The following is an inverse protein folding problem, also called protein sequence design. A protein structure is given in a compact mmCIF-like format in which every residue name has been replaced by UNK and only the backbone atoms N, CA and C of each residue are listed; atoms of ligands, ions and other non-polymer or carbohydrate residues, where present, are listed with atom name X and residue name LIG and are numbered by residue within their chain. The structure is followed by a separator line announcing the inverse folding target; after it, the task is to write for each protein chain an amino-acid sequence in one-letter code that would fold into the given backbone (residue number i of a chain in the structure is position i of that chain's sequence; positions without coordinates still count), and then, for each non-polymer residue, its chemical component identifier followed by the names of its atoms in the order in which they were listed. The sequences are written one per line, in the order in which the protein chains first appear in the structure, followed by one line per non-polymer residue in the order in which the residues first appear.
data_IF_318014207784
#
_entry.id   IF_318014207784
#
_cell.length_a   1.000
_cell.length_b   1.000
_cell.length_c   1.000
_cell.angle_alpha   90.00
_cell.angle_beta   90.00
_cell.angle_gamma   90.00
#
_symmetry.space_group_name_H-M   'P 1'
#
loop_
_entity.id
_entity.type
_entity.pdbx_description
1 polymer ?
#
# COMPACT_ATOMS: atom_id res chain seq x y z
N UNK A 1 -1.50 -75.33 -2.77
CA UNK A 1 -1.44 -74.47 -4.02
C UNK A 1 -1.34 -73.22 -3.32
N UNK A 2 -0.94 -72.39 -3.61
CA UNK A 2 -1.02 -70.79 -3.70
C UNK A 2 -0.24 -70.71 -5.61
N UNK A 3 -1.34 -69.92 -5.84
CA UNK A 3 -0.65 -68.18 -5.78
C UNK A 3 -1.66 -66.69 -5.92
N UNK A 4 -0.95 -65.80 -5.21
CA UNK A 4 -0.34 -64.50 -5.76
C UNK A 4 -1.58 -63.56 -5.66
N UNK A 5 -1.42 -63.08 -4.30
CA UNK A 5 -1.85 -61.05 -4.91
C UNK A 5 -1.67 -60.51 -5.79
N UNK A 6 -2.90 -59.51 -5.91
CA UNK A 6 -2.73 -58.39 -6.11
C UNK A 6 -3.93 -57.24 -5.57
N UNK A 7 -2.67 -56.66 -4.39
CA UNK A 7 -3.32 -55.71 -3.23
C UNK A 7 -3.19 -54.43 -4.27
N UNK A 8 -4.64 -53.42 -4.52
CA UNK A 8 -4.25 -52.48 -5.07
C UNK A 8 -4.28 -51.11 -3.80
N UNK A 9 -3.26 -51.39 -3.69
CA UNK A 9 -2.63 -50.36 -2.81
C UNK A 9 -3.35 -48.82 -3.50
N UNK A 10 -4.05 -48.16 -3.42
CA UNK A 10 -4.86 -47.32 -3.43
C UNK A 10 -4.28 -46.43 -2.13
N UNK A 11 -3.06 -45.78 -3.15
CA UNK A 11 -2.31 -44.49 -2.51
C UNK A 11 -3.75 -42.92 -2.46
N UNK A 12 -3.83 -42.61 -1.78
CA UNK A 12 -4.70 -41.47 -1.74
C UNK A 12 -3.37 -40.47 -1.28
N UNK A 13 -3.12 -39.67 -2.61
CA UNK A 13 -1.91 -38.80 -2.43
C UNK A 13 -2.87 -37.33 -1.67
N UNK A 14 -1.94 -37.34 -0.21
CA UNK A 14 -3.08 -35.89 -0.09
C UNK A 14 -2.06 -34.94 -0.75
N UNK A 15 -2.46 -34.25 -1.30
CA UNK A 15 -2.01 -33.16 -2.27
C UNK A 15 -2.33 -32.18 -1.35
N UNK A 16 -1.55 -31.75 -0.20
CA UNK A 16 -0.85 -30.56 0.57
C UNK A 16 -0.54 -29.42 -0.39
N UNK A 17 -1.59 -28.91 -0.68
CA UNK A 17 -1.56 -27.19 -1.08
C UNK A 17 -0.37 -26.29 -0.10
N UNK A 18 0.50 -26.55 -0.68
CA UNK A 18 1.54 -25.58 -0.44
C UNK A 18 0.69 -24.08 0.01
N UNK A 19 0.19 -23.71 0.63
CA UNK A 19 0.07 -22.18 0.35
C UNK A 19 1.10 -21.54 0.94
N UNK A 20 1.57 -20.93 0.19
CA UNK A 20 3.23 -20.23 0.02
C UNK A 20 3.14 -18.89 0.56
N UNK A 21 2.85 -18.75 1.94
CA UNK A 21 3.26 -17.25 2.89
C UNK A 21 4.04 -16.61 2.25
N UNK A 22 3.55 -15.95 1.20
CA UNK A 22 4.58 -14.86 0.82
C UNK A 22 4.76 -13.83 1.94
N UNK A 23 6.03 -14.19 2.76
CA UNK A 23 6.70 -12.96 4.01
C UNK A 23 6.77 -11.68 2.72
N UNK A 24 6.46 -10.46 2.80
CA UNK A 24 7.19 -9.27 3.28
C UNK A 24 8.27 -9.36 3.59
N UNK A 25 9.60 -9.24 2.67
CA UNK A 25 10.88 -9.01 3.19
C UNK A 25 11.27 -7.74 2.96
N UNK A 26 11.43 -7.22 4.02
CA UNK A 26 12.33 -5.75 3.96
C UNK A 26 13.44 -5.45 3.19
N UNK A 27 13.07 -4.50 1.97
CA UNK A 27 14.07 -4.03 1.05
C UNK A 27 15.43 -4.01 1.67
N UNK A 28 16.72 -4.78 2.35
CA UNK A 28 17.86 -4.21 2.49
C UNK A 28 18.80 -3.50 1.40
N UNK A 29 19.36 -2.45 1.54
CA UNK A 29 19.83 -2.00 0.93
C UNK A 29 21.09 -3.13 0.39
N UNK A 30 20.99 -4.15 0.56
CA UNK A 30 22.41 -5.08 0.21
C UNK A 30 22.19 -5.45 -1.51
N UNK A 31 20.62 -5.21 -1.85
CA UNK A 31 20.51 -6.14 -3.18
C UNK A 31 21.10 -5.38 -4.29
N UNK A 32 20.87 -4.29 -4.22
CA UNK A 32 21.13 -2.93 -5.31
C UNK A 32 21.77 -1.65 -4.79
N UNK A 33 22.82 -1.07 -5.54
CA UNK A 33 23.19 0.21 -5.61
C UNK A 33 22.38 0.73 -6.15
N UNK A 34 22.14 2.17 -5.84
CA UNK A 34 21.21 3.19 -6.85
C UNK A 34 21.81 4.18 -6.35
N UNK A 35 21.76 5.21 -6.78
CA UNK A 35 21.91 6.98 -6.98
C UNK A 35 21.22 7.73 -7.78
N UNK A 36 20.05 8.02 -7.01
CA UNK A 36 18.73 8.54 -7.65
C UNK A 36 19.78 9.90 -8.23
N UNK A 37 18.44 10.83 -9.20
CA UNK A 37 19.39 12.37 -9.22
C UNK A 37 18.74 13.32 -8.30
N UNK A 38 19.45 14.38 -8.59
CA UNK A 38 19.54 15.14 -7.07
C UNK A 38 17.92 15.69 -7.15
N UNK A 39 17.23 15.38 -6.44
CA UNK A 39 15.89 16.10 -5.97
C UNK A 39 15.73 17.06 -5.62
N UNK A 40 15.23 18.39 -6.04
CA UNK A 40 15.36 19.87 -5.70
C UNK A 40 14.32 19.61 -4.20
N UNK A 41 14.60 20.09 -3.00
CA UNK A 41 13.78 20.16 -2.30
C UNK A 41 12.62 21.05 -2.37
N UNK A 42 12.57 21.86 -3.47
CA UNK A 42 11.47 23.03 -3.62
C UNK A 42 10.42 22.60 -4.22
N UNK A 43 10.74 21.24 -4.86
CA UNK A 43 9.57 20.92 -6.27
C UNK A 43 9.32 19.18 -5.59
N UNK A 44 7.96 18.71 -5.46
CA UNK A 44 7.38 17.41 -4.72
C UNK A 44 7.54 16.30 -5.90
N UNK A 45 7.48 15.45 -5.57
CA UNK A 45 8.01 14.34 -5.80
C UNK A 45 7.72 12.94 -5.72
N UNK A 46 7.44 11.84 -6.60
CA UNK A 46 7.22 11.05 -6.26
C UNK A 46 8.61 9.62 -5.76
N UNK A 47 8.81 9.61 -5.02
CA UNK A 47 9.91 8.65 -4.02
C UNK A 47 9.93 7.52 -4.51
N UNK A 48 9.36 6.26 -4.24
CA UNK A 48 8.82 5.07 -4.47
C UNK A 48 7.54 4.49 -4.81
N UNK A 49 7.13 3.91 -5.39
CA UNK A 49 6.13 2.87 -6.06
C UNK A 49 6.49 1.53 -5.64
N UNK A 50 5.62 0.72 -4.54
CA UNK A 50 5.94 -1.15 -4.84
C UNK A 50 4.99 -1.68 -5.33
N UNK A 51 4.75 -2.83 -5.95
CA UNK A 51 3.14 -3.54 -6.32
C UNK A 51 3.31 -4.43 -5.77
N UNK A 52 2.18 -4.97 -5.48
CA UNK A 52 1.86 -6.19 -5.23
C UNK A 52 1.15 -6.92 -6.51
N UNK A 53 1.10 -8.20 -6.70
CA UNK A 53 0.89 -8.58 -8.19
C UNK A 53 -0.42 -8.58 -8.99
N UNK A 54 -0.50 -7.95 -9.94
CA UNK A 54 -1.83 -7.33 -10.72
C UNK A 54 -2.57 -8.97 -10.76
N UNK A 55 -4.07 -8.57 -10.22
CA UNK A 55 -4.58 -9.22 -10.26
C UNK A 55 -5.82 -8.34 -10.88
N UNK A 56 -7.22 -9.24 -11.65
CA UNK A 56 -8.16 -8.21 -12.15
C UNK A 56 -7.80 -6.77 -12.94
N UNK A 57 -6.94 -6.83 -13.28
CA UNK A 57 -6.44 -5.91 -14.22
C UNK A 57 -5.69 -4.78 -13.94
N UNK A 58 -5.66 -4.37 -12.21
CA UNK A 58 -4.89 -3.88 -11.45
C UNK A 58 -3.73 -4.48 -10.39
N UNK A 59 -2.95 -3.83 -9.92
CA UNK A 59 -1.80 -3.53 -9.61
C UNK A 59 -1.70 -3.03 -8.13
N UNK A 60 -2.62 -3.50 -6.97
CA UNK A 60 -2.66 -2.46 -5.97
C UNK A 60 -1.13 -1.83 -5.30
N UNK A 61 -1.02 -0.98 -5.02
CA UNK A 61 0.20 -0.46 -4.37
C UNK A 61 0.43 0.39 -3.33
N UNK A 62 1.95 0.36 -2.48
CA UNK A 62 2.13 1.71 -1.73
C UNK A 62 2.98 2.75 -2.24
N UNK A 63 2.91 3.86 -2.35
CA UNK A 63 3.84 4.82 -2.82
C UNK A 63 4.13 5.84 -1.87
N UNK A 64 5.36 6.26 -2.22
CA UNK A 64 5.68 7.91 -1.22
C UNK A 64 5.55 9.11 -1.91
N UNK A 65 5.45 10.07 -1.72
CA UNK A 65 5.25 11.35 -2.40
C UNK A 65 5.58 12.40 -1.48
N UNK A 66 6.14 13.33 -1.51
CA UNK A 66 7.33 14.37 -0.63
C UNK A 66 5.97 16.05 -1.57
N UNK A 67 5.58 16.53 -0.68
CA UNK A 67 4.61 17.42 -1.26
C UNK A 67 5.12 19.05 -0.41
N UNK A 68 6.09 20.06 -0.66
CA UNK A 68 5.94 21.36 -0.38
C UNK A 68 4.98 21.91 -0.14
N UNK A 69 4.78 22.53 1.44
CA UNK A 69 3.74 23.11 1.57
C UNK A 69 4.35 23.55 3.02
N UNK A 70 4.20 25.07 3.31
CA UNK A 70 4.49 25.65 4.32
C UNK A 70 3.21 25.61 5.61
N UNK A 71 2.42 25.35 5.29
CA UNK A 71 1.26 25.61 5.75
C UNK A 71 1.69 24.69 6.97
N UNK A 72 0.38 24.84 8.08
CA UNK A 72 0.18 23.49 9.03
C UNK A 72 -1.00 22.80 8.79
N UNK A 73 -0.67 21.74 9.81
CA UNK A 73 -1.08 19.78 9.29
C UNK A 73 -2.49 20.27 8.99
N UNK A 74 -3.18 21.29 10.05
CA UNK A 74 -4.97 21.52 9.98
C UNK A 74 -5.75 22.56 8.78
N UNK A 75 -4.44 23.43 7.71
CA UNK A 75 -4.44 23.79 7.08
C UNK A 75 -4.36 22.77 5.61
N UNK A 76 -3.22 21.61 5.67
CA UNK A 76 -3.23 20.43 4.74
C UNK A 76 -4.45 19.66 4.73
N UNK A 77 -5.27 19.53 6.47
CA UNK A 77 -6.43 18.67 6.21
C UNK A 77 -7.29 19.43 5.75
N UNK A 78 -7.58 20.63 5.96
CA UNK A 78 -8.60 21.29 4.81
C UNK A 78 -8.69 21.08 3.48
N UNK A 79 -7.46 21.46 3.12
CA UNK A 79 -6.75 21.42 2.17
C UNK A 79 -7.17 19.70 1.10
N UNK A 80 -6.88 18.90 2.10
CA UNK A 80 -7.23 17.48 1.84
C UNK A 80 -8.61 17.15 1.29
N UNK A 81 -9.59 18.19 2.67
CA UNK A 81 -10.89 17.35 2.68
C UNK A 81 -11.42 17.96 1.51
N UNK A 82 -11.22 19.31 1.21
CA UNK A 82 -11.60 20.33 -0.69
C UNK A 82 -11.15 19.27 -1.81
N UNK A 83 -10.59 18.74 -1.47
CA UNK A 83 -9.86 17.67 -2.80
C UNK A 83 -10.93 16.65 -2.96
N UNK A 84 -11.24 16.02 -1.50
CA UNK A 84 -11.77 14.85 -1.25
C UNK A 84 -13.31 15.02 -2.15
N UNK A 85 -13.75 16.36 -1.56
CA UNK A 85 -15.11 16.84 -1.90
C UNK A 85 -15.25 16.98 -3.47
N UNK A 86 -14.43 18.12 -3.98
CA UNK A 86 -14.04 18.19 -5.32
C UNK A 86 -13.85 16.78 -5.94
N UNK A 87 -13.76 15.80 -5.81
CA UNK A 87 -13.44 14.80 -6.42
C UNK A 87 -14.55 13.23 -6.12
N UNK A 88 -15.62 13.51 -5.34
CA UNK A 88 -16.36 12.98 -4.82
C UNK A 88 -15.72 11.60 -4.31
N UNK A 89 -14.93 11.90 -2.96
CA UNK A 89 -14.30 10.69 -2.59
C UNK A 89 -14.84 10.48 -1.01
N UNK A 90 -14.96 9.66 -0.91
CA UNK A 90 -15.78 9.70 0.75
C UNK A 90 -14.70 8.82 2.15
N UNK A 91 -14.20 9.77 3.04
CA UNK A 91 -13.39 9.50 4.18
C UNK A 91 -13.95 8.34 4.63
N UNK A 92 -13.86 7.05 4.73
CA UNK A 92 -14.35 6.30 5.86
C UNK A 92 -13.74 6.45 6.95
N UNK A 93 -12.44 6.54 7.32
CA UNK A 93 -11.80 6.84 8.31
C UNK A 93 -10.95 8.35 8.64
N UNK A 94 -10.78 8.80 9.70
CA UNK A 94 -9.75 9.66 9.80
C UNK A 94 -9.02 10.12 11.25
N UNK A 95 -7.70 9.49 11.20
CA UNK A 95 -6.98 9.74 12.68
C UNK A 95 -6.00 11.38 12.42
N UNK A 96 -5.80 11.74 13.36
CA UNK A 96 -4.82 12.76 13.72
C UNK A 96 -3.98 12.90 14.80
N UNK A 97 -2.61 12.88 14.76
CA UNK A 97 -1.72 12.96 15.42
C UNK A 97 -1.06 14.49 15.63
N UNK A 98 0.29 14.77 16.59
CA UNK A 98 0.56 16.00 16.35
C UNK A 98 1.20 16.50 15.11
N UNK A 99 2.05 15.77 14.51
CA UNK A 99 2.70 15.75 13.06
C UNK A 99 2.08 15.20 12.14
N UNK A 100 1.22 14.33 12.24
CA UNK A 100 0.43 13.15 11.33
C UNK A 100 -0.75 13.46 11.01
N UNK A 101 -1.65 13.24 10.06
CA UNK A 101 -2.71 12.62 9.73
C UNK A 101 -2.88 11.63 8.94
N UNK A 102 -4.03 10.40 9.68
CA UNK A 102 -4.42 9.64 8.45
C UNK A 102 -5.65 8.96 8.01
N UNK A 103 -5.82 8.90 6.57
CA UNK A 103 -7.26 8.99 6.18
C UNK A 103 -7.16 7.09 5.50
N UNK A 104 -8.39 6.64 5.67
CA UNK A 104 -8.86 5.96 4.93
C UNK A 104 -9.89 6.68 4.22
N UNK A 105 -10.03 6.49 2.47
CA UNK A 105 -11.16 6.55 2.27
C UNK A 105 -11.18 6.27 0.99
N UNK A 106 -12.44 6.11 0.15
CA UNK A 106 -12.16 5.25 -1.25
C UNK A 106 -13.49 6.47 -2.67
N UNK A 107 -13.52 5.99 -3.72
CA UNK A 107 -13.97 6.68 -4.94
C UNK A 107 -13.58 6.27 -6.08
N UNK A 108 -13.80 6.88 -7.20
CA UNK A 108 -13.70 6.62 -8.44
C UNK A 108 -12.43 7.53 -9.33
N UNK A 109 -11.76 7.04 -9.80
CA UNK A 109 -10.84 7.76 -10.52
C UNK A 109 -10.78 6.95 -11.69
N UNK A 110 -10.68 7.18 -13.18
CA UNK A 110 -10.58 7.05 -14.41
C UNK A 110 -11.44 5.72 -14.41
N UNK A 111 -12.68 6.04 -14.57
CA UNK A 111 -13.66 4.65 -14.37
C UNK A 111 -13.04 3.51 -13.07
N UNK A 112 -12.51 3.70 -12.58
CA UNK A 112 -11.88 2.42 -11.75
C UNK A 112 -12.73 2.47 -10.03
N UNK A 113 -13.26 1.66 -9.64
CA UNK A 113 -13.63 1.94 -7.87
C UNK A 113 -12.14 1.76 -7.02
N UNK A 114 -11.99 2.69 -6.24
CA UNK A 114 -10.65 2.43 -5.59
C UNK A 114 -10.74 2.26 -4.02
N UNK A 115 -9.74 2.14 -3.10
CA UNK A 115 -9.99 2.36 -2.21
C UNK A 115 -8.27 2.41 -1.64
N UNK A 116 -8.37 3.64 -0.79
CA UNK A 116 -7.01 3.77 0.23
C UNK A 116 -7.21 4.32 1.56
N UNK A 117 -5.79 3.89 1.59
CA UNK A 117 -4.97 4.65 3.07
C UNK A 117 -4.03 5.51 2.65
N UNK A 118 -3.64 6.32 3.35
CA UNK A 118 -3.11 7.06 3.90
C UNK A 118 -2.35 7.73 4.94
N UNK A 119 -0.94 7.93 5.18
CA UNK A 119 -0.71 8.43 6.44
C UNK A 119 0.36 9.45 5.90
N UNK A 120 0.57 10.59 6.46
CA UNK A 120 0.71 11.73 6.45
C UNK A 120 1.85 12.26 7.19
N UNK A 121 2.68 12.74 7.09
CA UNK A 121 4.28 13.17 7.99
C UNK A 121 4.38 14.24 7.87
N UNK A 122 4.46 15.07 8.60
CA UNK A 122 5.05 16.83 8.48
C UNK A 122 6.23 16.61 9.32
N UNK A 123 7.30 17.23 8.26
CA UNK A 123 8.81 17.75 8.77
C UNK A 123 9.12 19.02 8.10
N UNK A 124 9.26 20.19 8.86
CA UNK A 124 9.47 21.59 8.22
C UNK A 124 8.33 21.90 7.49
N UNK A 125 8.82 22.18 5.95
CA UNK A 125 7.34 22.49 5.15
C UNK A 125 7.44 21.15 4.31
N UNK A 126 7.53 20.49 4.03
CA UNK A 126 7.06 19.20 3.88
C UNK A 126 6.47 18.05 4.27
N UNK A 127 5.79 17.39 3.38
CA UNK A 127 4.77 16.44 3.75
C UNK A 127 4.81 15.12 3.02
N UNK A 128 5.15 14.13 4.02
CA UNK A 128 5.51 12.91 3.38
C UNK A 128 4.00 12.14 3.45
N UNK A 129 3.56 12.04 2.31
CA UNK A 129 2.56 10.93 2.25
C UNK A 129 2.72 9.88 1.25
N UNK A 130 2.68 8.62 2.31
CA UNK A 130 2.60 7.46 2.04
C UNK A 130 0.80 6.74 1.99
N UNK A 131 0.98 6.20 0.69
CA UNK A 131 -0.24 5.90 0.62
C UNK A 131 -0.67 4.61 -0.25
N UNK A 132 -1.25 3.52 0.17
CA UNK A 132 -1.32 2.51 -0.29
C UNK A 132 -2.81 2.44 -0.59
N UNK A 133 -3.07 2.13 -2.12
CA UNK A 133 -4.15 1.85 -3.03
C UNK A 133 -4.42 0.07 -3.56
N UNK A 134 -5.70 0.40 -3.71
CA UNK A 134 -6.09 -1.32 -3.66
C UNK A 134 -7.81 -1.01 -4.81
N UNK A 135 -7.73 -1.89 -5.32
CA UNK A 135 -9.49 -1.70 -6.15
C UNK A 135 -10.21 -1.79 -4.93
N UNK A 136 -11.66 -1.41 -4.65
CA UNK A 136 -12.12 -1.08 -3.40
C UNK A 136 -12.95 -2.65 -3.58
N UNK A 137 -12.43 -3.88 -4.36
CA UNK A 137 -13.04 -4.78 -4.68
C UNK A 137 -12.21 -5.51 -3.73
N UNK A 138 -11.02 -5.59 -3.64
CA UNK A 138 -9.83 -5.92 -3.20
C UNK A 138 -9.69 -5.77 -1.73
N UNK A 139 -10.14 -4.57 -1.69
CA UNK A 139 -9.12 -3.52 -0.25
C UNK A 139 -9.48 -4.77 1.15
N UNK A 140 -10.41 -5.57 1.33
CA UNK A 140 -10.68 -6.12 2.72
C UNK A 140 -9.59 -7.51 2.63
N UNK A 141 -9.48 -8.28 1.31
CA UNK A 141 -7.79 -8.88 1.00
C UNK A 141 -7.00 -8.55 0.94
N UNK A 142 -6.50 -7.41 1.02
CA UNK A 142 -5.27 -6.95 0.72
C UNK A 142 -4.72 -5.66 1.76
N UNK A 143 -5.83 -5.12 2.37
CA UNK A 143 -5.67 -3.84 3.32
C UNK A 143 -4.41 -4.27 4.78
N UNK A 144 -4.53 -5.23 5.09
CA UNK A 144 -3.70 -6.08 6.31
C UNK A 144 -1.96 -5.65 5.80
N UNK A 145 -1.49 -5.98 5.05
CA UNK A 145 -0.18 -5.81 3.97
C UNK A 145 0.20 -4.77 3.45
N UNK A 146 -0.93 -4.01 2.96
CA UNK A 146 -0.84 -2.51 2.65
C UNK A 146 -0.93 -1.64 3.46
N UNK A 147 -1.45 -1.96 4.48
CA UNK A 147 -1.72 -0.61 5.62
C UNK A 147 0.09 -1.02 6.30
N UNK A 148 0.15 -2.14 6.69
CA UNK A 148 1.22 -2.89 7.40
C UNK A 148 2.89 -1.97 6.66
N UNK A 149 2.59 -2.12 5.72
CA UNK A 149 3.45 -1.62 4.37
C UNK A 149 3.53 0.02 4.74
N UNK A 150 2.36 0.64 4.65
CA UNK A 150 2.42 2.13 4.52
C UNK A 150 2.74 2.44 6.28
N UNK A 151 2.56 1.30 7.23
CA UNK A 151 2.38 2.12 8.99
C UNK A 151 4.19 1.78 8.93
N UNK A 152 4.67 1.32 8.25
CA UNK A 152 6.36 0.51 8.66
C UNK A 152 6.97 1.84 7.97
N UNK A 153 6.68 2.59 7.17
CA UNK A 153 7.11 4.05 7.25
C UNK A 153 7.81 4.67 7.51
N UNK A 154 9.27 5.14 8.25
CA UNK A 154 9.64 5.79 8.87
C UNK A 154 10.49 7.19 8.78
N UNK A 155 10.23 8.24 8.85
CA UNK A 155 11.39 9.09 8.94
C UNK A 155 13.14 9.16 9.55
N UNK A 156 14.06 9.58 9.13
CA UNK A 156 14.97 8.95 10.31
C UNK A 156 15.68 10.88 10.13
#
# INVERSE_FOLDING_TARGET
MKPQLKRFAMVLALSSLMTSVSHASTLDGSDYDFTPPAFPHTVGGQVFQHYLPAADGFAANVNLQIQPFEGSMDEYIELSNEQFEQLDFAVVDMSRGDNEVIYEYRGRLQNTDLHWYSRVIKQGNYYYVVTATALESRWDTERDQLIDSVNSFSLR
#
